data_IF_038007551365
#
_entry.id   IF_038007551365
#
_cell.length_a   1.000
_cell.length_b   1.000
_cell.length_c   1.000
_cell.angle_alpha   90.00
_cell.angle_beta   90.00
_cell.angle_gamma   90.00
#
_symmetry.space_group_name_H-M   'P 1'
#
loop_
_entity.id
_entity.type
_entity.pdbx_description
1 polymer ?
#
# COMPACT_ATOMS: atom_id res chain seq x y z
N UNK A 1 1.04 -5.15 -14.06
CA UNK A 1 2.13 -4.22 -14.47
C UNK A 1 2.21 -4.03 -15.76
N UNK A 2 1.71 -4.89 -16.76
CA UNK A 2 1.31 -4.28 -17.77
C UNK A 2 0.84 -3.03 -18.38
N UNK A 3 -0.24 -2.65 -17.67
CA UNK A 3 -1.10 -1.74 -17.65
C UNK A 3 -0.59 -0.59 -17.05
N UNK A 4 -0.16 -0.98 -15.77
CA UNK A 4 0.66 0.37 -15.24
C UNK A 4 1.91 1.12 -16.07
N UNK A 5 2.70 0.49 -17.06
CA UNK A 5 3.68 0.47 -17.29
C UNK A 5 3.35 1.56 -18.90
N UNK A 6 2.06 0.52 -19.43
CA UNK A 6 1.38 1.71 -20.41
C UNK A 6 0.96 3.18 -20.16
N UNK A 7 -0.03 3.36 -18.68
CA UNK A 7 -0.18 4.17 -18.40
C UNK A 7 1.13 5.39 -17.98
N UNK A 8 1.55 5.23 -17.32
CA UNK A 8 3.64 6.24 -17.34
C UNK A 8 3.44 6.04 -18.94
N UNK A 9 4.10 5.27 -19.70
CA UNK A 9 4.34 5.78 -21.14
C UNK A 9 3.47 6.85 -21.86
N UNK A 10 1.77 6.59 -21.84
CA UNK A 10 1.11 7.03 -22.98
C UNK A 10 0.54 7.73 -22.09
N UNK A 11 -0.35 7.45 -20.86
CA UNK A 11 -1.19 8.90 -20.30
C UNK A 11 -0.70 9.43 -19.01
N UNK A 12 0.72 9.50 -18.79
CA UNK A 12 1.77 10.49 -17.83
C UNK A 12 1.52 10.09 -16.32
N UNK A 13 0.49 8.63 -15.90
CA UNK A 13 1.29 8.66 -14.70
C UNK A 13 2.33 8.48 -13.40
N UNK A 14 2.43 9.07 -12.91
CA UNK A 14 3.57 9.71 -12.18
C UNK A 14 3.97 9.15 -10.56
N UNK A 15 2.42 8.54 -9.99
CA UNK A 15 2.74 7.38 -8.69
C UNK A 15 1.82 6.63 -8.78
N UNK A 16 2.24 5.55 -8.12
CA UNK A 16 1.89 4.22 -8.18
C UNK A 16 1.45 4.17 -6.28
N UNK A 17 0.56 3.87 -6.47
CA UNK A 17 -0.82 3.23 -5.16
C UNK A 17 -0.60 2.77 -4.93
N UNK A 18 0.13 1.87 -3.61
CA UNK A 18 -0.37 0.70 -2.70
C UNK A 18 -1.14 0.04 -1.66
N UNK A 19 -1.45 -0.81 -1.66
CA UNK A 19 -2.39 -1.16 -0.09
C UNK A 19 -0.89 -1.68 0.88
N UNK A 20 -0.51 -0.34 1.36
CA UNK A 20 0.34 -1.01 2.04
C UNK A 20 0.92 0.05 3.12
N UNK A 21 1.29 -0.17 3.85
CA UNK A 21 1.46 0.95 5.31
C UNK A 21 2.67 2.22 4.60
N UNK A 22 2.83 3.32 5.41
CA UNK A 22 3.71 4.17 4.95
C UNK A 22 5.06 3.70 5.04
N UNK A 23 5.93 3.03 6.19
CA UNK A 23 6.97 2.72 6.35
C UNK A 23 7.50 1.79 5.51
N UNK A 24 6.65 0.74 4.87
CA UNK A 24 6.85 -0.30 3.61
C UNK A 24 7.23 0.97 1.97
N UNK A 25 6.22 1.39 1.69
CA UNK A 25 6.24 2.12 0.42
C UNK A 25 7.35 3.04 0.65
N UNK A 26 7.52 3.90 1.48
CA UNK A 26 8.94 4.70 1.53
C UNK A 26 10.00 4.54 1.44
N UNK A 27 10.34 3.08 2.01
CA UNK A 27 11.47 2.18 1.75
C UNK A 27 11.47 1.44 -0.18
N UNK A 28 10.61 1.34 -0.28
CA UNK A 28 9.95 0.86 -1.78
C UNK A 28 10.51 2.15 -2.78
N UNK A 29 9.73 3.34 -2.39
CA UNK A 29 10.20 4.80 -2.94
C UNK A 29 11.46 5.09 -2.75
N UNK A 30 12.33 5.09 -1.64
CA UNK A 30 13.52 5.28 -1.64
C UNK A 30 14.81 4.20 -2.18
N UNK A 31 14.08 2.79 -2.28
CA UNK A 31 14.87 2.10 -3.32
C UNK A 31 14.62 2.57 -4.74
N UNK A 32 13.44 2.68 -5.36
CA UNK A 32 13.34 2.45 -7.02
C UNK A 32 13.92 4.64 -7.12
N UNK A 33 13.78 5.66 -5.84
CA UNK A 33 14.48 6.24 -6.35
C UNK A 33 15.99 6.30 -6.30
N UNK A 34 16.84 5.34 -5.95
CA UNK A 34 17.95 5.32 -6.17
C UNK A 34 18.93 5.65 -5.10
N UNK A 35 17.72 5.99 -3.37
CA UNK A 35 18.97 6.34 -2.42
C UNK A 35 19.18 5.08 -1.47
N UNK A 36 17.98 3.93 -1.73
CA UNK A 36 18.10 2.81 -0.96
C UNK A 36 18.46 1.68 -1.93
N UNK A 37 19.41 1.03 -1.84
CA UNK A 37 20.00 -0.13 -2.69
C UNK A 37 19.02 -1.53 -3.14
N UNK A 38 18.85 -2.29 -3.55
CA UNK A 38 17.69 -3.13 -3.91
C UNK A 38 18.40 -4.59 -2.65
N UNK A 39 19.45 -4.45 -2.79
CA UNK A 39 20.41 -6.16 -1.53
C UNK A 39 19.99 -5.13 -0.45
N UNK A 40 19.86 -3.79 0.34
CA UNK A 40 19.55 -3.92 1.36
C UNK A 40 17.70 -3.80 1.69
N UNK A 41 17.36 -4.65 1.22
CA UNK A 41 15.84 -3.87 1.15
C UNK A 41 14.85 -4.87 0.21
N UNK A 42 14.86 -4.67 -1.24
CA UNK A 42 13.65 -5.10 -1.66
C UNK A 42 13.99 -6.59 -1.97
N UNK A 43 15.22 -6.69 -2.16
CA UNK A 43 15.87 -8.76 -2.29
C UNK A 43 15.46 -9.32 -0.81
N UNK A 44 14.92 -8.53 -0.14
CA UNK A 44 14.80 -8.96 1.37
C UNK A 44 13.20 -8.92 1.66
N UNK A 45 12.42 -8.45 0.77
CA UNK A 45 11.00 -8.09 1.40
C UNK A 45 10.04 -8.86 0.43
N UNK A 46 10.96 -8.61 -1.05
CA UNK A 46 9.84 -9.40 -1.98
C UNK A 46 9.65 -10.51 -2.21
N UNK A 47 8.01 -10.70 -2.57
CA UNK A 47 7.59 -11.89 -2.59
C UNK A 47 7.48 -12.84 -4.31
N UNK A 48 7.43 -11.81 -4.93
CA UNK A 48 7.23 -12.59 -6.35
C UNK A 48 8.13 -11.40 -7.02
N UNK A 49 8.59 -12.63 -7.97
CA UNK A 49 9.31 -12.23 -9.27
C UNK A 49 8.93 -11.02 -9.91
N UNK A 50 7.36 -11.11 -10.31
CA UNK A 50 6.91 -9.84 -10.90
C UNK A 50 6.83 -8.52 -10.30
N UNK A 51 6.67 -8.60 -8.46
CA UNK A 51 6.46 -7.15 -8.38
C UNK A 51 8.10 -7.40 -8.16
N UNK A 52 9.31 -7.81 -7.98
CA UNK A 52 10.88 -7.46 -8.07
C UNK A 52 10.74 -6.43 -9.65
N UNK A 53 10.45 -6.93 -10.94
CA UNK A 53 10.56 -6.84 -12.08
C UNK A 53 9.84 -5.49 -12.42
N UNK A 54 8.98 -5.21 -11.31
CA UNK A 54 8.15 -3.97 -11.69
C UNK A 54 8.76 -2.88 -10.84
N UNK A 55 9.31 -3.02 -9.71
CA UNK A 55 10.22 -1.84 -9.06
C UNK A 55 12.05 -1.52 -9.79
N UNK A 56 11.96 -3.15 -10.30
CA UNK A 56 12.86 -2.99 -11.28
C UNK A 56 13.08 -1.69 -12.29
N UNK A 57 12.00 -1.75 -13.10
CA UNK A 57 11.00 -1.46 -14.25
C UNK A 57 11.33 0.01 -13.88
N UNK A 58 10.57 0.56 -12.76
CA UNK A 58 10.40 1.63 -11.56
C UNK A 58 11.89 2.54 -11.32
N UNK A 59 12.69 1.94 -11.51
CA UNK A 59 14.04 2.25 -11.40
C UNK A 59 14.73 2.70 -11.89
N UNK A 60 15.09 2.17 -13.54
CA UNK A 60 15.00 2.02 -14.72
C UNK A 60 14.67 2.96 -15.45
N UNK A 61 13.31 3.30 -15.20
CA UNK A 61 12.63 4.31 -15.65
C UNK A 61 13.09 5.85 -14.57
N UNK A 62 13.51 5.79 -13.65
CA UNK A 62 13.47 6.33 -12.85
C UNK A 62 15.14 7.17 -12.87
N UNK A 63 15.84 6.91 -13.41
CA UNK A 63 17.12 6.60 -14.05
C UNK A 63 17.60 8.12 -14.91
N UNK A 64 18.46 8.69 -14.23
CA UNK A 64 18.82 10.17 -15.16
C UNK A 64 17.55 10.83 -15.31
N UNK A 65 16.27 10.61 -14.85
CA UNK A 65 15.26 11.55 -14.85
C UNK A 65 15.22 12.49 -14.02
N UNK A 66 14.59 14.16 -14.58
CA UNK A 66 13.88 15.03 -14.03
C UNK A 66 12.67 14.45 -12.63
N UNK A 67 13.02 15.20 -11.60
CA UNK A 67 11.71 14.90 -10.44
C UNK A 67 10.57 14.97 -10.61
N UNK A 68 10.30 15.43 -11.63
CA UNK A 68 8.87 15.94 -12.36
C UNK A 68 8.18 14.57 -13.13
N UNK A 69 9.44 13.86 -13.82
CA UNK A 69 9.07 13.22 -14.60
C UNK A 69 9.43 11.59 -14.05
N UNK A 70 9.81 11.71 -12.55
CA UNK A 70 10.03 10.01 -11.85
C UNK A 70 8.48 9.22 -11.52
N UNK A 71 8.63 8.01 -11.07
CA UNK A 71 7.25 7.57 -11.06
C UNK A 71 7.65 7.28 -8.91
N UNK A 72 6.87 7.86 -7.90
CA UNK A 72 6.62 7.75 -6.87
C UNK A 72 5.84 6.66 -6.47
N UNK A 73 6.10 5.79 -5.52
CA UNK A 73 5.32 4.91 -4.64
C UNK A 73 4.84 5.86 -3.40
N UNK A 74 3.59 5.42 -2.88
CA UNK A 74 3.18 6.11 -1.74
C UNK A 74 2.07 4.57 -1.25
N UNK A 75 1.88 4.43 -0.21
CA UNK A 75 1.25 3.68 0.82
C UNK A 75 0.26 4.32 1.35
N UNK A 76 -1.13 4.07 1.26
CA UNK A 76 -2.26 5.03 2.28
C UNK A 76 -2.81 4.01 2.93
N UNK A 77 -2.47 2.56 3.07
CA UNK A 77 -2.84 1.47 4.03
C UNK A 77 -2.27 2.18 5.71
N UNK A 78 -2.79 1.86 6.47
CA UNK A 78 -2.47 1.60 7.97
C UNK A 78 -1.74 0.72 8.55
N UNK A 79 -1.91 -0.76 7.46
CA UNK A 79 -1.10 -2.00 7.99
C UNK A 79 0.12 -1.65 7.95
N UNK A 80 1.26 -1.80 8.76
CA UNK A 80 2.63 -1.64 7.98
C UNK A 80 3.02 -3.13 9.05
N UNK A 81 4.64 -3.29 8.20
CA UNK A 81 5.04 -4.21 9.09
C UNK A 81 6.38 -3.99 10.31
N UNK A 82 6.13 -4.29 11.05
CA UNK A 82 7.36 -3.69 12.31
C UNK A 82 8.91 -3.51 11.92
N UNK A 83 9.24 -4.44 11.46
CA UNK A 83 10.40 -4.50 10.36
C UNK A 83 11.02 -3.12 9.35
N UNK A 84 10.11 -3.31 8.99
CA UNK A 84 9.71 -1.92 7.84
C UNK A 84 9.38 -0.66 8.72
N UNK A 85 9.21 -0.64 10.10
CA UNK A 85 8.96 0.65 10.56
C UNK A 85 10.30 0.73 11.10
N UNK A 86 11.29 -0.40 11.88
CA UNK A 86 12.04 -0.33 11.92
C UNK A 86 13.42 -0.02 11.59
N UNK A 87 13.46 -0.34 10.03
CA UNK A 87 13.97 -0.05 9.54
C UNK A 87 13.86 1.35 8.57
N UNK A 88 12.45 1.90 8.51
CA UNK A 88 12.77 3.17 8.05
C UNK A 88 13.22 4.30 9.64
N UNK A 89 12.58 4.06 10.70
CA UNK A 89 13.46 4.86 11.95
C UNK A 89 15.08 5.06 11.44
N UNK A 90 15.57 3.54 10.80
CA UNK A 90 16.85 3.49 11.11
C UNK A 90 17.47 3.97 9.70
N UNK A 91 17.25 4.21 8.67
CA UNK A 91 17.38 4.47 7.39
C UNK A 91 17.35 6.15 7.72
N UNK A 92 16.36 6.96 8.71
CA UNK A 92 16.17 8.24 8.80
C UNK A 92 16.93 8.28 9.80
N UNK A 93 17.54 7.74 10.89
CA UNK A 93 18.84 8.27 11.70
C UNK A 93 19.95 7.79 11.19
N UNK A 94 20.08 7.20 10.24
CA UNK A 94 21.69 6.54 10.10
C UNK A 94 22.78 7.85 10.32
N UNK A 95 22.44 9.32 9.27
CA UNK A 95 23.82 10.20 9.38
C UNK A 95 23.26 11.47 10.42
N UNK A 96 22.19 11.15 11.45
CA UNK A 96 22.14 12.09 12.29
C UNK A 96 22.59 12.37 13.41
N UNK A 97 22.93 13.81 13.48
CA UNK A 97 23.77 14.10 15.16
C UNK A 97 22.70 14.52 15.68
N UNK A 98 22.87 13.94 16.85
CA UNK A 98 22.14 14.06 18.23
C UNK A 98 22.48 14.69 19.13
N UNK A 99 23.27 15.91 19.20
CA UNK A 99 23.72 16.77 20.09
C UNK A 99 23.19 17.76 20.45
N UNK A 100 22.13 18.02 19.95
CA UNK A 100 20.91 19.16 19.84
C UNK A 100 19.55 18.99 20.75
N UNK A 101 19.80 17.33 21.17
CA UNK A 101 18.47 16.64 22.04
C UNK A 101 18.69 16.75 23.20
N UNK A 102 18.11 16.20 24.41
CA UNK A 102 18.34 15.71 25.62
C UNK A 102 18.84 14.67 25.25
N UNK A 103 19.48 14.50 26.87
CA UNK A 103 20.00 12.55 27.31
C UNK A 103 19.09 11.66 27.02
N UNK A 104 18.17 11.70 27.33
CA UNK A 104 16.50 10.43 26.95
C UNK A 104 16.38 10.49 25.47
N UNK A 105 16.44 11.37 25.04
CA UNK A 105 16.22 11.22 23.46
C UNK A 105 17.20 10.65 22.61
N UNK A 106 18.57 11.09 23.04
CA UNK A 106 19.72 10.68 22.37
C UNK A 106 19.91 9.47 22.94
N UNK A 107 19.63 8.69 23.97
CA UNK A 107 20.15 7.45 24.17
C UNK A 107 18.94 6.46 23.50
N UNK A 108 17.46 6.77 23.70
CA UNK A 108 16.86 6.49 22.47
C UNK A 108 16.75 5.97 21.24
N UNK A 109 17.15 6.97 20.49
CA UNK A 109 17.54 7.23 18.88
C UNK A 109 18.85 6.60 18.51
N UNK A 110 19.87 6.15 19.38
CA UNK A 110 21.07 5.93 19.58
C UNK A 110 20.78 4.29 19.31
N UNK A 111 19.76 3.51 20.33
CA UNK A 111 19.66 2.24 20.30
C UNK A 111 18.90 1.84 19.42
N UNK A 112 17.80 2.55 18.66
CA UNK A 112 16.86 2.64 17.71
C UNK A 112 18.04 2.01 16.42
N UNK A 113 18.99 3.58 16.29
CA UNK A 113 19.65 3.47 15.14
C UNK A 113 20.83 2.08 15.29
N UNK A 114 21.02 1.26 15.94
CA UNK A 114 22.23 0.34 16.50
C UNK A 114 21.20 -0.80 15.96
N UNK A 115 20.11 -1.11 16.09
CA UNK A 115 19.67 -2.36 15.96
C UNK A 115 19.82 -3.25 14.66
N UNK A 116 19.42 -4.40 14.80
CA UNK A 116 19.51 -5.29 13.76
C UNK A 116 18.19 -5.44 13.30
N UNK A 117 17.18 -5.00 11.97
CA UNK A 117 16.01 -5.13 11.45
C UNK A 117 15.49 -6.57 11.34
N UNK A 118 16.61 -7.08 11.36
CA UNK A 118 16.57 -8.86 10.34
C UNK A 118 16.56 -9.96 11.71
N UNK A 119 17.07 -9.43 12.83
CA UNK A 119 17.40 -9.80 14.67
C UNK A 119 16.09 -10.07 15.04
N UNK A 120 14.65 -11.08 15.44
CA UNK A 120 14.00 -11.55 15.99
C UNK A 120 13.89 -10.97 17.22
N UNK A 121 14.78 -11.23 17.95
CA UNK A 121 14.56 -10.57 19.57
C UNK A 121 14.85 -8.91 18.78
N UNK A 122 15.55 -8.39 18.77
CA UNK A 122 15.58 -6.89 18.53
C UNK A 122 14.42 -6.46 17.38
N UNK A 123 13.79 -7.23 17.27
CA UNK A 123 12.44 -6.42 16.49
C UNK A 123 11.36 -6.65 17.47
N UNK A 124 11.53 -7.37 18.04
CA UNK A 124 10.92 -7.60 19.46
C UNK A 124 10.98 -6.51 20.56
N UNK A 125 12.22 -6.79 20.69
CA UNK A 125 12.59 -5.04 21.35
C UNK A 125 12.34 -3.49 21.15
N UNK A 126 12.44 -4.10 19.57
CA UNK A 126 11.76 -2.38 19.06
C UNK A 126 10.47 -2.23 18.79
N UNK A 127 9.56 -3.05 18.80
CA UNK A 127 7.86 -3.36 18.98
C UNK A 127 7.57 -2.93 20.48
N UNK A 128 7.99 -3.43 21.64
CA UNK A 128 7.86 -3.55 23.03
C UNK A 128 8.22 -2.40 23.74
N UNK A 129 9.32 -2.02 23.41
CA UNK A 129 10.07 -0.97 24.16
C UNK A 129 10.02 0.37 23.58
N UNK A 130 11.23 0.47 22.20
CA UNK A 130 11.43 1.51 21.41
C UNK A 130 10.66 2.41 20.74
N UNK A 131 9.63 1.40 20.31
CA UNK A 131 8.49 2.34 19.51
C UNK A 131 7.57 2.66 20.21
N UNK A 132 7.39 2.34 21.54
CA UNK A 132 6.16 3.44 22.34
C UNK A 132 6.28 4.66 22.95
N UNK A 133 8.30 4.23 23.66
CA UNK A 133 9.00 5.54 23.73
C UNK A 133 9.05 6.28 22.75
N UNK A 134 9.02 6.12 21.30
CA UNK A 134 9.33 6.56 20.30
C UNK A 134 8.07 7.57 20.08
N UNK A 135 7.06 7.25 20.14
CA UNK A 135 5.30 7.44 19.90
C UNK A 135 5.21 8.50 20.40
N UNK A 136 6.30 8.38 22.67
CA UNK A 136 5.32 9.18 23.38
C UNK A 136 6.60 10.24 23.18
N UNK A 137 8.10 10.44 22.66
CA UNK A 137 8.50 11.43 22.42
C UNK A 137 7.71 12.28 21.45
N UNK A 138 7.54 11.55 19.97
CA UNK A 138 6.54 12.45 19.08
C UNK A 138 5.53 12.79 19.84
N UNK A 139 4.41 12.50 20.40
CA UNK A 139 3.33 13.09 21.16
C UNK A 139 4.12 14.57 22.15
N UNK A 140 4.82 14.50 22.70
CA UNK A 140 5.24 15.00 23.85
C UNK A 140 6.51 16.69 23.60
N UNK A 141 7.08 15.68 22.43
CA UNK A 141 8.61 16.84 22.33
C UNK A 141 8.55 16.81 21.10
N UNK A 142 7.71 17.02 19.95
CA UNK A 142 7.84 17.05 18.49
C UNK A 142 9.41 17.81 18.35
N UNK A 143 9.74 18.47 18.53
CA UNK A 143 10.72 19.43 18.13
C UNK A 143 11.95 19.12 18.34
N UNK A 144 12.29 18.06 19.46
CA UNK A 144 13.29 17.23 19.49
C UNK A 144 13.53 16.28 18.23
N UNK A 145 12.73 15.83 17.55
CA UNK A 145 12.79 14.75 16.50
C UNK A 145 13.04 15.64 15.27
N UNK A 146 12.20 17.06 14.83
CA UNK A 146 12.38 17.85 14.24
C UNK A 146 13.77 18.48 13.86
N UNK A 147 14.80 18.93 14.99
CA UNK A 147 16.00 18.97 14.81
C UNK A 147 16.57 18.12 14.86
N UNK A 148 16.88 16.43 15.36
CA UNK A 148 17.02 15.68 14.50
C UNK A 148 17.15 15.49 12.95
N UNK A 149 15.74 15.44 12.64
CA UNK A 149 15.78 14.68 11.20
C UNK A 149 15.13 15.85 10.40
N UNK A 150 15.48 17.17 10.94
CA UNK A 150 14.87 18.30 9.99
C UNK A 150 13.35 18.17 9.08
N UNK A 151 13.47 18.33 7.67
CA UNK A 151 12.60 17.82 6.68
C UNK A 151 12.30 16.34 6.87
N UNK A 152 12.95 15.26 7.55
CA UNK A 152 12.54 14.27 6.97
C UNK A 152 11.84 13.94 8.19
N UNK A 153 11.88 14.78 9.35
CA UNK A 153 10.63 14.08 10.61
C UNK A 153 9.19 14.28 10.17
N UNK A 154 8.45 14.61 9.00
CA UNK A 154 7.03 14.28 8.39
C UNK A 154 7.14 12.65 8.32
N UNK A 155 8.38 12.03 8.04
CA UNK A 155 8.19 10.54 7.06
C UNK A 155 8.00 10.00 8.37
N UNK A 156 8.91 9.97 9.39
CA UNK A 156 8.62 9.38 10.61
C UNK A 156 7.29 9.43 10.98
N UNK A 157 6.67 11.06 11.33
CA UNK A 157 5.31 11.40 11.63
C UNK A 157 4.06 10.36 10.60
N UNK A 158 4.35 10.43 9.38
CA UNK A 158 3.45 9.51 8.82
C UNK A 158 3.31 8.00 9.51
N UNK A 159 4.58 7.47 9.81
CA UNK A 159 4.71 6.19 10.13
C UNK A 159 4.03 6.16 11.51
N UNK A 160 4.21 6.93 12.37
CA UNK A 160 3.95 6.68 13.83
C UNK A 160 2.44 7.09 13.87
N UNK A 161 1.84 7.57 12.63
CA UNK A 161 0.21 7.81 12.37
C UNK A 161 -0.57 6.45 12.34
N UNK A 162 0.18 5.96 11.24
CA UNK A 162 -0.19 4.92 10.41
C UNK A 162 -0.46 4.15 11.61
N UNK A 163 1.04 3.57 12.33
CA UNK A 163 0.98 2.43 13.36
C UNK A 163 0.28 2.77 14.46
N UNK A 164 -0.35 4.04 14.93
CA UNK A 164 -1.55 4.54 15.62
C UNK A 164 -2.67 3.87 15.47
N UNK A 165 -3.45 4.17 13.94
CA UNK A 165 -4.30 4.04 13.38
C UNK A 165 -4.67 2.47 13.22
N UNK A 166 -3.50 1.72 12.86
CA UNK A 166 -3.74 0.00 13.20
C UNK A 166 -4.21 -0.47 14.50
N UNK A 167 -3.40 0.25 15.62
CA UNK A 167 -3.54 0.08 17.38
C UNK A 167 -4.82 0.23 17.62
N UNK A 168 -5.56 1.59 16.91
CA UNK A 168 -6.46 1.94 16.78
C UNK A 168 -7.57 1.11 16.08
N UNK A 169 -7.75 0.41 14.91
CA UNK A 169 -8.27 -0.71 14.38
C UNK A 169 -8.52 -1.66 14.84
N UNK A 170 -7.33 -2.17 15.51
CA UNK A 170 -7.11 -3.60 16.42
C UNK A 170 -8.29 -3.51 17.65
N UNK A 171 -7.88 -2.01 18.12
CA UNK A 171 -8.64 -2.11 19.34
C UNK A 171 -10.44 -2.05 19.13
N UNK A 172 -10.59 -1.37 18.46
CA UNK A 172 -12.20 -1.60 17.41
C UNK A 172 -12.48 -2.81 17.23
N UNK A 173 -11.71 -4.11 16.47
CA UNK A 173 -12.01 -4.98 16.38
C UNK A 173 -12.07 -5.97 17.22
N UNK A 174 -11.51 -5.82 18.68
CA UNK A 174 -11.74 -6.58 19.86
C UNK A 174 -13.22 -6.10 20.49
N UNK A 175 -13.75 -4.70 20.25
CA UNK A 175 -15.40 -4.57 20.81
C UNK A 175 -16.49 -5.15 20.17
N UNK A 176 -15.95 -5.65 18.78
CA UNK A 176 -17.38 -5.84 17.94
C UNK A 176 -17.91 -7.45 17.91
N UNK A 177 -19.02 -7.92 18.66
CA UNK A 177 -19.27 -9.67 18.20
C UNK A 177 -19.70 -9.68 16.99
N UNK A 178 -19.77 -8.53 16.02
CA UNK A 178 -20.32 -9.00 14.57
C UNK A 178 -19.30 -8.50 13.90
N UNK A 179 -18.24 -9.35 12.74
CA UNK A 179 -17.42 -8.71 11.72
C UNK A 179 -18.57 -7.95 10.67
N UNK A 180 -17.10 -6.98 10.38
CA UNK A 180 -18.03 -6.05 9.43
C UNK A 180 -18.36 -4.52 9.65
N UNK A 181 -18.45 -4.05 10.57
CA UNK A 181 -19.01 -2.96 10.36
C UNK A 181 -18.40 -1.91 11.11
N UNK A 182 -17.40 -2.08 12.27
CA UNK A 182 -16.63 -0.81 12.65
C UNK A 182 -15.03 -0.57 12.73
N UNK A 183 -14.35 -1.58 12.54
CA UNK A 183 -12.90 -1.72 12.07
C UNK A 183 -13.14 -1.61 11.19
N UNK A 184 -13.52 -2.04 9.67
CA UNK A 184 -13.52 -2.19 8.65
C UNK A 184 -13.37 -0.30 7.62
N UNK A 185 -14.81 0.15 8.16
CA UNK A 185 -15.25 1.49 8.06
C UNK A 185 -13.99 2.55 8.60
N UNK A 186 -13.33 2.15 9.42
CA UNK A 186 -12.41 2.64 10.17
C UNK A 186 -10.55 3.10 9.45
N UNK A 187 -10.98 1.67 8.90
CA UNK A 187 -9.63 1.28 7.85
C UNK A 187 -9.87 2.58 6.78
N UNK A 188 -11.10 1.86 5.90
CA UNK A 188 -11.48 2.70 5.03
C UNK A 188 -11.40 4.50 4.71
N UNK A 189 -12.09 4.92 6.60
CA UNK A 189 -11.64 5.80 6.54
C UNK A 189 -10.38 6.88 6.78
N UNK A 190 -9.22 6.03 7.31
CA UNK A 190 -7.74 6.41 6.88
C UNK A 190 -7.27 5.93 5.67
N UNK A 191 -7.43 5.21 4.98
CA UNK A 191 -7.40 5.25 3.40
C UNK A 191 -7.55 6.23 2.61
N UNK A 192 -8.98 6.60 2.78
CA UNK A 192 -9.37 7.89 1.97
C UNK A 192 -8.30 9.39 2.88
N UNK A 193 -8.15 9.56 4.29
CA UNK A 193 -7.88 10.78 4.76
C UNK A 193 -6.28 10.16 4.39
N UNK A 194 -5.49 9.39 3.50
CA UNK A 194 -4.05 9.01 3.59
C UNK A 194 -3.90 9.42 2.31
N UNK A 195 -4.80 8.89 0.86
CA UNK A 195 -5.08 9.47 0.03
C UNK A 195 -4.79 10.66 -0.28
N UNK A 196 -6.05 11.59 0.34
CA UNK A 196 -6.35 12.76 0.13
C UNK A 196 -5.21 13.92 0.60
N UNK A 197 -4.19 13.52 1.30
CA UNK A 197 -3.00 14.06 1.83
C UNK A 197 -2.30 14.38 0.92
N UNK A 198 -2.00 12.83 0.38
CA UNK A 198 -1.31 12.62 -0.73
C UNK A 198 -1.49 13.27 -1.98
N UNK A 199 -3.04 13.18 -2.58
CA UNK A 199 -3.42 14.17 -3.70
C UNK A 199 -3.77 16.18 -3.64
N UNK A 200 -3.87 16.22 -2.24
CA UNK A 200 -3.54 17.69 -1.90
C UNK A 200 -1.98 18.16 -1.69
N UNK A 201 -1.29 17.42 -1.68
CA UNK A 201 0.00 18.00 -2.29
C UNK A 201 0.77 17.69 -3.91
N UNK A 202 0.01 16.71 -4.30
CA UNK A 202 0.26 17.00 -5.78
C UNK A 202 -0.97 16.89 -6.85
N UNK A 203 -1.97 17.46 -6.50
CA UNK A 203 -3.53 17.59 -7.35
C UNK A 203 -3.68 17.69 -8.58
N UNK A 204 -2.32 17.93 -9.38
CA UNK A 204 -2.25 17.60 -11.18
C UNK A 204 -1.66 16.49 -11.25
N UNK A 205 -1.03 15.80 -10.37
CA UNK A 205 -0.39 14.43 -10.82
C UNK A 205 -1.42 13.30 -10.80
N UNK A 206 -0.92 12.35 -12.17
CA UNK A 206 -1.68 11.61 -12.06
C UNK A 206 -1.38 9.91 -11.37
N UNK A 207 -2.43 9.20 -10.83
CA UNK A 207 -2.43 8.01 -9.92
C UNK A 207 -2.78 6.57 -10.49
N UNK A 208 -1.68 6.10 -10.39
CA UNK A 208 -2.64 4.36 -10.32
C UNK A 208 -2.54 3.50 -9.03
N UNK A 209 -3.06 2.87 -8.74
CA UNK A 209 -3.53 1.99 -7.45
C UNK A 209 -3.80 0.70 -7.59
N UNK A 210 -3.70 -0.22 -7.05
CA UNK A 210 -3.70 -1.91 -6.57
C UNK A 210 -4.31 -1.82 -5.75
N UNK A 211 -5.37 -2.43 -5.10
CA UNK A 211 -6.35 -2.59 -3.99
C UNK A 211 -6.87 -3.83 -4.11
N UNK A 212 -7.18 -4.24 -2.93
CA UNK A 212 -8.66 -5.45 -2.35
C UNK A 212 -9.64 -4.90 -3.43
N UNK A 213 -10.16 -5.87 -3.87
CA UNK A 213 -11.49 -5.77 -4.56
C UNK A 213 -12.46 -5.01 -3.41
N UNK A 214 -12.59 -5.31 -2.21
CA UNK A 214 -13.53 -4.26 -1.35
C UNK A 214 -13.30 -2.69 -0.91
N UNK A 215 -12.14 -2.38 -1.55
CA UNK A 215 -11.14 -0.60 -0.94
C UNK A 215 -11.52 -0.18 -2.67
N UNK A 216 -12.27 -0.81 -3.40
CA UNK A 216 -11.86 -0.28 -4.97
C UNK A 216 -13.80 -0.15 -5.56
N UNK A 217 -15.02 -0.61 -4.94
CA UNK A 217 -16.15 -0.28 -5.25
C UNK A 217 -16.48 1.03 -5.23
N UNK A 218 -16.77 1.53 -6.01
CA UNK A 218 -17.62 2.90 -6.20
C UNK A 218 -19.01 2.67 -5.68
N UNK A 219 -19.88 2.17 -5.12
CA UNK A 219 -20.74 1.82 -4.16
C UNK A 219 -20.69 1.40 -3.61
N UNK A 220 -21.87 1.23 -1.93
CA UNK A 220 -21.91 0.27 -1.36
C UNK A 220 -22.05 -1.15 -1.80
N UNK A 221 -21.67 -2.36 -1.69
CA UNK A 221 -22.00 -3.09 -1.81
C UNK A 221 -22.56 -4.17 -0.53
N UNK A 222 -24.00 -4.82 -0.26
CA UNK A 222 -24.53 -5.77 0.48
C UNK A 222 -24.91 -6.86 -0.36
N UNK A 223 -23.76 -7.77 -0.15
CA UNK A 223 -23.90 -9.63 -0.70
C UNK A 223 -24.16 -10.57 0.33
N UNK A 224 -24.99 -11.61 0.14
CA UNK A 224 -25.04 -12.59 1.44
C UNK A 224 -23.58 -12.48 2.11
N UNK A 225 -22.36 -13.00 1.62
CA UNK A 225 -21.47 -13.52 2.09
C UNK A 225 -20.35 -12.46 2.71
N UNK A 226 -20.46 -10.81 1.76
CA UNK A 226 -19.17 -10.03 1.94
C UNK A 226 -20.43 -8.87 1.83
N UNK A 227 -19.86 -7.72 2.68
CA UNK A 227 -20.55 -6.48 2.62
C UNK A 227 -19.32 -5.32 2.50
N UNK A 228 -19.48 -3.91 1.87
CA UNK A 228 -18.64 -3.03 1.38
C UNK A 228 -18.81 -2.23 2.01
N UNK A 229 -19.34 -1.08 2.98
CA UNK A 229 -19.86 0.02 3.01
C UNK A 229 -18.46 1.33 2.76
N UNK A 230 -19.21 2.19 2.70
CA UNK A 230 -18.15 3.28 2.47
C UNK A 230 -16.20 3.17 2.40
N UNK A 231 -16.62 2.02 1.36
CA UNK A 231 -14.97 2.52 0.92
C UNK A 231 -14.36 3.70 0.59
N UNK A 232 -12.90 3.83 0.67
CA UNK A 232 -12.35 4.66 0.35
C UNK A 232 -12.13 5.20 -1.02
N UNK A 233 -12.51 4.40 -2.38
CA UNK A 233 -13.34 4.87 -3.56
C UNK A 233 -15.10 5.37 -3.69
N UNK A 234 -15.45 4.33 -2.80
CA UNK A 234 -16.72 5.09 -3.05
C UNK A 234 -16.54 6.33 -2.75
N UNK A 235 -15.74 7.01 -1.50
CA UNK A 235 -16.43 8.59 -0.81
C UNK A 235 -15.30 9.28 -2.05
N UNK A 236 -14.15 8.80 -2.82
CA UNK A 236 -13.82 9.44 -3.83
C UNK A 236 -14.69 9.76 -5.22
N UNK A 237 -15.56 8.81 -5.39
CA UNK A 237 -16.95 8.85 -6.24
C UNK A 237 -17.80 9.54 -5.53
N UNK A 238 -18.22 9.84 -4.55
CA UNK A 238 -19.00 10.80 -4.30
C UNK A 238 -19.06 11.97 -4.70
N UNK A 239 -20.70 12.37 -4.85
CA UNK A 239 -20.87 13.95 -5.56
C UNK A 239 -19.95 15.18 -4.65
N UNK A 240 -19.69 16.01 -4.96
CA UNK A 240 -19.12 17.32 -4.40
C UNK A 240 -17.68 16.34 -4.13
N UNK A 241 -17.02 15.18 -4.50
CA UNK A 241 -15.79 14.87 -4.34
C UNK A 241 -14.50 15.50 -5.04
N UNK A 242 -13.34 15.93 -5.22
CA UNK A 242 -12.55 16.53 -5.72
C UNK A 242 -12.10 15.19 -6.63
N UNK A 243 -12.69 14.41 -6.89
CA UNK A 243 -11.94 13.26 -8.08
C UNK A 243 -13.37 12.79 -8.34
N UNK A 244 -14.73 13.08 -8.13
CA UNK A 244 -15.77 12.87 -8.85
C UNK A 244 -15.80 13.12 -10.45
N UNK A 245 -16.29 11.80 -11.21
CA UNK A 245 -15.59 12.00 -12.84
C UNK A 245 -14.34 12.29 -13.09
N UNK A 246 -13.57 11.69 -12.43
CA UNK A 246 -12.09 11.95 -12.69
C UNK A 246 -11.43 10.37 -11.91
N UNK A 247 -11.97 9.45 -11.36
CA UNK A 247 -12.14 8.33 -11.02
C UNK A 247 -12.40 7.07 -12.10
N UNK A 248 -11.69 6.28 -12.37
CA UNK A 248 -11.64 5.43 -13.15
C UNK A 248 -11.25 4.02 -12.19
N UNK A 249 -12.28 3.01 -12.21
CA UNK A 249 -11.94 1.98 -11.13
C UNK A 249 -12.36 0.28 -12.49
N UNK A 250 -11.63 -0.30 -12.70
CA UNK A 250 -11.29 -1.36 -12.89
C UNK A 250 -11.38 -2.39 -11.96
N UNK A 251 -12.07 -3.13 -11.87
CA UNK A 251 -12.32 -4.58 -11.18
C UNK A 251 -11.56 -5.66 -12.01
N UNK A 252 -10.29 -6.22 -11.21
CA UNK A 252 -9.34 -7.71 -12.28
C UNK A 252 -8.96 -8.26 -11.20
N UNK A 253 -10.13 -8.31 -9.86
CA UNK A 253 -10.44 -9.62 -8.64
C UNK A 253 -10.86 -10.88 -8.95
N UNK A 254 -11.45 -10.94 -10.38
CA UNK A 254 -11.68 -11.84 -10.74
C UNK A 254 -11.04 -13.24 -11.96
N UNK A 255 -9.84 -13.32 -11.52
CA UNK A 255 -9.54 -14.36 -11.69
C UNK A 255 -9.86 -15.88 -11.14
N UNK A 256 -11.04 -15.96 -11.18
CA UNK A 256 -11.40 -17.35 -10.52
C UNK A 256 -11.77 -18.55 -11.92
N UNK A 257 -11.52 -19.53 -11.59
CA UNK A 257 -11.43 -20.66 -12.63
C UNK A 257 -12.88 -20.58 -13.50
N UNK A 258 -13.01 -19.88 -14.59
CA UNK A 258 -13.96 -20.21 -15.53
C UNK A 258 -13.98 -21.80 -16.03
N UNK A 259 -14.80 -22.54 -15.28
CA UNK A 259 -15.00 -23.54 -15.12
C UNK A 259 -14.67 -24.14 -16.72
N UNK A 260 -14.31 -24.91 -17.21
CA UNK A 260 -13.59 -26.00 -18.11
C UNK A 260 -13.86 -24.67 -19.33
N UNK A 261 -13.05 -24.22 -19.95
CA UNK A 261 -12.87 -23.95 -20.79
C UNK A 261 -11.60 -24.13 -21.78
N UNK A 262 -11.95 -25.23 -21.68
CA UNK A 262 -10.78 -25.66 -22.45
C UNK A 262 -9.57 -25.67 -22.83
N UNK A 263 -8.00 -26.35 -22.46
CA UNK A 263 -7.20 -26.40 -22.40
C UNK A 263 -6.82 -24.83 -22.91
N UNK A 264 -7.03 -23.22 -23.05
CA UNK A 264 -6.04 -22.62 -24.02
C UNK A 264 -4.67 -22.23 -23.69
N UNK A 265 -3.94 -22.72 -24.37
CA UNK A 265 -2.58 -22.61 -24.29
C UNK A 265 -2.14 -20.75 -24.18
N UNK A 266 -3.28 -19.33 -24.23
CA UNK A 266 -3.16 -18.05 -24.45
C UNK A 266 -3.72 -17.56 -23.17
N UNK A 267 -2.66 -16.89 -22.50
CA UNK A 267 -2.91 -16.18 -21.92
C UNK A 267 -3.73 -14.77 -21.81
N UNK A 268 -4.98 -14.78 -22.03
CA UNK A 268 -5.49 -13.63 -22.90
C UNK A 268 -6.35 -13.23 -21.73
N UNK A 269 -5.96 -11.71 -21.55
CA UNK A 269 -7.00 -10.48 -20.85
C UNK A 269 -7.84 -10.12 -21.47
N UNK A 270 -9.16 -9.94 -21.10
CA UNK A 270 -10.17 -8.78 -21.68
C UNK A 270 -10.45 -8.27 -21.13
N UNK A 271 -10.85 -6.87 -21.43
CA UNK A 271 -11.28 -5.77 -20.58
C UNK A 271 -12.42 -4.91 -21.03
N UNK A 272 -13.51 -5.48 -20.28
CA UNK A 272 -15.05 -5.22 -20.64
C UNK A 272 -15.36 -3.96 -19.84
N UNK A 273 -15.70 -3.06 -20.64
CA UNK A 273 -16.93 -2.17 -20.26
C UNK A 273 -18.18 -2.00 -19.51
N UNK A 274 -18.38 -1.90 -18.67
CA UNK A 274 -19.81 -2.52 -17.98
C UNK A 274 -20.72 -1.53 -17.77
N UNK A 275 -20.64 -0.25 -18.25
CA UNK A 275 -21.57 0.95 -18.94
C UNK A 275 -22.24 0.37 -20.36
N UNK A 276 -21.75 0.06 -21.22
CA UNK A 276 -22.14 -1.01 -22.67
C UNK A 276 -22.00 -2.30 -22.71
N UNK A 277 -21.90 -3.24 -22.12
CA UNK A 277 -21.78 -4.68 -22.22
C UNK A 277 -21.94 -5.58 -20.56
N UNK A 278 -22.38 -6.51 -20.08
CA UNK A 278 -21.99 -7.22 -19.29
C UNK A 278 -21.28 -7.82 -19.33
N UNK A 279 -20.26 -8.30 -18.75
CA UNK A 279 -19.02 -9.59 -18.94
C UNK A 279 -19.88 -10.67 -19.16
N UNK A 280 -19.53 -11.81 -19.80
CA UNK A 280 -19.77 -13.19 -20.11
C UNK A 280 -19.24 -14.14 -18.74
N UNK A 281 -19.74 -13.41 -17.50
CA UNK A 281 -19.11 -14.67 -16.66
C UNK A 281 -20.47 -15.18 -16.17
N UNK A 282 -20.71 -16.35 -16.54
CA UNK A 282 -21.92 -17.46 -15.96
C UNK A 282 -22.13 -17.83 -14.54
N UNK A 283 -21.16 -17.85 -13.92
CA UNK A 283 -21.21 -18.43 -12.69
C UNK A 283 -19.49 -17.86 -11.53
N UNK A 284 -20.31 -16.57 -11.26
CA UNK A 284 -19.40 -16.02 -10.09
C UNK A 284 -19.82 -16.45 -8.86
N UNK A 285 -20.90 -17.40 -8.41
CA UNK A 285 -21.43 -17.68 -7.03
C UNK A 285 -20.48 -18.43 -6.40
N UNK A 286 -18.82 -19.21 -6.59
CA UNK A 286 -18.21 -20.13 -6.31
C UNK A 286 -17.44 -19.06 -4.80
N UNK A 287 -17.30 -17.87 -5.12
CA UNK A 287 -16.10 -17.30 -4.53
C UNK A 287 -16.74 -15.37 -4.41
N UNK A 288 -17.01 -15.49 -3.01
CA UNK A 288 -16.82 -13.96 -2.41
C UNK A 288 -17.83 -12.58 -3.03
N UNK A 289 -17.97 -12.72 -4.80
CA UNK A 289 -18.38 -11.59 -5.24
C UNK A 289 -19.67 -12.08 -6.37
N UNK A 290 -20.53 -12.21 -5.71
CA UNK A 290 -22.22 -12.37 -6.54
C UNK A 290 -21.98 -11.32 -6.79
N UNK A 291 -21.77 -10.95 -7.93
CA UNK A 291 -22.52 -9.76 -9.02
C UNK A 291 -21.78 -8.50 -8.89
N UNK A 292 -21.04 -8.25 -8.27
CA UNK A 292 -21.11 -6.45 -8.43
C UNK A 292 -19.54 -6.57 -9.82
N UNK A 293 -19.08 -7.19 -10.07
CA UNK A 293 -18.28 -7.52 -11.87
C UNK A 293 -19.33 -7.43 -13.09
N UNK A 294 -20.09 -7.27 -13.26
CA UNK A 294 -21.78 -7.28 -13.47
C UNK A 294 -22.15 -5.64 -13.93
N UNK A 295 -22.37 -5.00 -12.59
CA UNK A 295 -22.70 -3.75 -12.30
C UNK A 295 -22.10 -2.61 -12.38
N UNK A 296 -22.01 -1.54 -13.26
CA UNK A 296 -21.57 -0.35 -13.66
C UNK A 296 -21.31 0.83 -12.58
N UNK A 297 -22.26 0.05 -11.36
CA UNK A 297 -22.25 1.37 -10.23
C UNK A 297 -20.66 0.77 -9.50
N UNK A 298 -20.25 -0.03 -9.70
CA UNK A 298 -19.22 -0.83 -8.34
C UNK A 298 -18.14 -0.41 -9.38
N UNK A 299 -17.58 -1.02 -10.55
CA UNK A 299 -16.60 -0.66 -11.46
C UNK A 299 -16.95 -0.12 -12.91
N UNK A 300 -16.25 0.72 -13.82
CA UNK A 300 -16.64 0.90 -15.05
C UNK A 300 -15.71 0.07 -16.20
N UNK A 301 -15.18 -0.90 -15.26
CA UNK A 301 -14.20 -1.89 -16.73
C UNK A 301 -14.11 -3.08 -15.74
N UNK A 302 -13.98 -4.27 -15.89
CA UNK A 302 -13.86 -5.77 -15.42
C UNK A 302 -13.05 -5.99 -16.43
N UNK A 303 -11.57 -6.61 -15.99
CA UNK A 303 -10.60 -7.35 -16.48
C UNK A 303 -10.92 -9.03 -15.99
N UNK A 304 -11.09 -9.36 -16.98
CA UNK A 304 -10.98 -10.67 -17.23
C UNK A 304 -9.72 -11.30 -17.78
N UNK A 305 -9.15 -12.52 -16.94
CA UNK A 305 -8.28 -13.02 -17.38
C UNK A 305 -8.12 -14.63 -17.58
N UNK A 306 -8.25 -15.22 -18.89
CA UNK A 306 -8.07 -16.27 -19.39
C UNK A 306 -6.67 -16.80 -18.28
N UNK A 307 -6.96 -17.67 -17.62
CA UNK A 307 -5.60 -18.45 -16.37
C UNK A 307 -5.09 -17.80 -15.93
N UNK A 308 -5.82 -17.22 -14.43
CA UNK A 308 -5.07 -16.38 -13.38
C UNK A 308 -3.66 -17.38 -12.65
N UNK A 309 -2.55 -17.32 -13.67
CA UNK A 309 -1.86 -18.10 -12.79
C UNK A 309 -0.57 -17.60 -12.35
N UNK A 310 -0.72 -17.88 -11.29
CA UNK A 310 0.74 -18.40 -10.52
C UNK A 310 1.81 -17.19 -10.53
N UNK A 311 1.55 -16.13 -9.69
CA UNK A 311 2.60 -15.08 -9.24
C UNK A 311 4.06 -16.76 -9.33
N UNK A 312 5.02 -16.20 -9.73
CA UNK A 312 6.44 -17.16 -10.30
C UNK A 312 6.55 -16.68 -8.72
N UNK A 313 6.75 -17.64 -7.29
CA UNK A 313 7.62 -17.27 -6.49
C UNK A 313 9.05 -17.16 -6.94
N UNK A 314 9.25 -16.05 -6.29
CA UNK A 314 10.82 -15.60 -6.32
C UNK A 314 11.44 -16.09 -4.75
N UNK A 315 12.13 -17.31 -5.30
CA UNK A 315 12.63 -18.40 -4.64
C UNK A 315 14.08 -17.44 -4.07
N UNK A 316 14.65 -17.29 -4.97
CA UNK A 316 15.70 -15.82 -4.68
C UNK A 316 15.79 -14.83 -4.56
N UNK A 317 14.29 -13.85 -4.46
CA UNK A 317 14.67 -12.92 -3.45
C UNK A 317 13.55 -12.89 -2.07
N UNK A 318 13.11 -14.35 -2.12
CA UNK A 318 12.84 -15.03 -0.77
C UNK A 318 13.98 -14.42 0.51
N UNK A 319 13.52 -13.58 0.82
CA UNK A 319 14.87 -13.14 2.12
C UNK A 319 13.98 -14.44 3.34
N UNK A 320 15.10 -14.02 4.18
CA UNK A 320 14.68 -14.99 5.45
C UNK A 320 13.47 -14.54 6.31
N UNK A 321 13.18 -12.83 6.18
CA UNK A 321 11.99 -12.50 6.38
C UNK A 321 10.52 -12.98 6.46
N UNK A 322 10.12 -13.48 5.70
CA UNK A 322 8.82 -14.64 5.51
C UNK A 322 9.36 -15.71 5.87
N UNK A 323 10.11 -16.23 6.90
CA UNK A 323 10.27 -17.53 7.38
C UNK A 323 10.08 -17.63 8.93
N UNK A 324 9.33 -16.38 9.20
CA UNK A 324 8.76 -16.65 10.81
C UNK A 324 7.50 -15.72 10.65
N UNK A 325 6.32 -15.99 9.57
CA UNK A 325 5.16 -15.63 9.68
C UNK A 325 3.98 -16.34 9.25
#
# INVERSE_FOLDING_TARGET
NVLFKYLVKEKGVRVFVEEAGYATTFLENETVQGRLSFSDWLDRCTNSKEDYELYQWIADWNSGREDADRISIIGIDITDNIGNMQMLCQYLLKTCDFTGVDVQTQRLLTAIRKQNPFSSLQLQTFQDEFLPQLIELYQTKPEQLENVLGTQAMHLERALLGWQEALEQQRLRGKVEQLGDSDDVYRENCLYENFMREYQERPDTKYYGEFGAAHVLMSDYSGKIYRVQNSFVTRLAEEGSLLNGKLTVIDGGLTFEIGDLGESDTNKATLYNTTRAKPPVQDMNKFYMDGFAQDASYAQYVLLCEHPNNLTVAKEYSGSYWKYH
#
